data_IF_066226805639
#
_entry.id   IF_066226805639
#
_cell.length_a   1.000
_cell.length_b   1.000
_cell.length_c   1.000
_cell.angle_alpha   90.00
_cell.angle_beta   90.00
_cell.angle_gamma   90.00
#
_symmetry.space_group_name_H-M   'P 1'
#
loop_
_entity.id
_entity.type
_entity.pdbx_description
1 polymer ?
#
# COMPACT_ATOMS: atom_id res chain seq x y z
N UNK A 1 12.73 5.43 17.51
CA UNK A 1 13.80 5.19 17.16
C UNK A 1 14.66 6.27 17.76
N UNK A 2 15.46 6.41 18.62
CA UNK A 2 16.24 7.17 19.31
C UNK A 2 17.40 7.85 18.22
N UNK A 3 16.72 8.70 17.33
CA UNK A 3 17.35 9.44 16.22
C UNK A 3 18.73 10.34 17.02
N UNK A 4 18.51 10.87 18.26
CA UNK A 4 19.70 11.84 18.98
C UNK A 4 18.92 12.90 18.28
N UNK A 5 18.13 13.23 18.03
CA UNK A 5 17.75 14.72 17.10
C UNK A 5 16.16 14.77 17.26
N UNK A 6 15.87 16.56 16.92
CA UNK A 6 14.89 17.38 16.85
C UNK A 6 13.70 16.17 16.37
N UNK A 7 14.08 15.46 15.04
CA UNK A 7 13.02 14.81 14.30
C UNK A 7 12.25 13.85 15.12
N UNK A 8 12.16 13.27 16.43
CA UNK A 8 11.26 12.65 17.25
C UNK A 8 10.65 13.32 18.07
N UNK A 9 11.20 14.70 18.68
CA UNK A 9 10.58 15.76 19.32
C UNK A 9 9.59 16.04 18.21
N UNK A 10 9.44 16.57 17.03
CA UNK A 10 8.71 16.69 16.52
C UNK A 10 7.69 16.22 15.97
N UNK A 11 7.56 14.85 15.83
CA UNK A 11 6.73 14.11 16.04
C UNK A 11 5.63 13.20 17.61
N UNK A 12 6.60 14.02 18.58
CA UNK A 12 5.80 13.76 19.93
C UNK A 12 5.26 15.42 20.59
N UNK A 13 4.45 15.24 19.45
CA UNK A 13 3.43 16.75 20.02
C UNK A 13 2.47 16.63 21.46
N UNK A 14 2.27 15.26 21.68
CA UNK A 14 1.54 14.90 22.46
C UNK A 14 2.28 15.04 24.17
N UNK A 15 3.07 14.99 24.13
CA UNK A 15 4.34 15.24 24.92
C UNK A 15 5.48 16.37 25.05
N UNK A 16 4.63 17.11 24.58
CA UNK A 16 5.68 18.52 24.07
C UNK A 16 4.98 19.71 25.02
N UNK A 17 5.58 20.62 25.98
CA UNK A 17 4.91 21.29 26.68
C UNK A 17 4.28 22.76 25.62
N UNK A 18 3.37 23.70 25.42
CA UNK A 18 3.56 24.66 24.97
C UNK A 18 4.24 25.36 24.54
N UNK A 19 5.00 25.72 25.38
CA UNK A 19 6.29 26.60 24.88
C UNK A 19 7.33 25.93 24.22
N UNK A 20 8.04 24.95 24.54
CA UNK A 20 8.28 23.48 23.01
C UNK A 20 7.76 23.87 21.77
N UNK A 21 6.47 23.53 21.85
CA UNK A 21 6.17 23.70 20.51
C UNK A 21 5.32 25.02 19.80
N UNK A 22 5.83 26.32 20.65
CA UNK A 22 6.16 27.75 19.92
C UNK A 22 7.13 27.99 19.87
N UNK A 23 8.19 27.58 20.62
CA UNK A 23 9.53 27.64 20.13
C UNK A 23 9.87 26.86 18.42
N UNK A 24 9.40 25.65 18.71
CA UNK A 24 9.71 24.84 17.18
C UNK A 24 9.13 25.86 16.22
N UNK A 25 7.61 26.54 16.33
CA UNK A 25 7.02 26.85 14.97
C UNK A 25 7.98 28.36 15.00
N UNK A 26 8.11 29.18 15.86
CA UNK A 26 9.09 30.08 15.65
C UNK A 26 10.65 29.89 15.09
N UNK A 27 11.07 28.60 15.39
CA UNK A 27 12.36 28.17 14.77
C UNK A 27 12.40 27.88 13.10
N UNK A 28 11.05 27.59 13.11
CA UNK A 28 10.79 26.84 11.75
C UNK A 28 10.24 28.33 11.01
N UNK A 29 10.03 29.21 11.17
CA UNK A 29 9.47 30.31 10.94
C UNK A 29 7.96 30.36 10.15
N UNK A 30 7.11 29.16 11.01
CA UNK A 30 5.90 28.85 10.72
C UNK A 30 5.08 30.02 11.56
N UNK A 31 4.26 30.43 11.18
CA UNK A 31 2.94 31.24 12.03
C UNK A 31 2.06 30.23 12.40
N UNK A 32 2.48 30.19 14.29
CA UNK A 32 1.32 30.25 15.11
C UNK A 32 0.22 30.93 15.69
N UNK A 33 0.19 31.81 14.35
CA UNK A 33 -1.46 32.35 14.29
C UNK A 33 -2.26 32.30 13.53
N UNK A 34 -3.68 31.08 13.93
CA UNK A 34 -4.17 30.68 12.91
C UNK A 34 -4.98 31.48 11.97
N UNK A 35 -4.71 32.48 12.02
CA UNK A 35 -6.04 33.60 10.89
C UNK A 35 -4.91 33.92 10.15
N UNK A 36 -3.69 34.23 10.57
CA UNK A 36 -2.62 34.37 9.71
C UNK A 36 -2.09 32.77 8.43
N UNK A 37 -1.91 31.95 9.14
CA UNK A 37 -1.86 30.73 9.19
C UNK A 37 -3.21 30.27 7.92
N UNK A 38 -3.71 30.35 8.28
CA UNK A 38 -5.60 30.32 7.08
C UNK A 38 -5.04 31.41 6.07
N UNK A 39 -5.30 32.72 6.13
CA UNK A 39 -5.28 33.52 5.04
C UNK A 39 -3.80 33.61 4.39
N UNK A 40 -2.36 32.30 4.48
CA UNK A 40 -1.73 32.27 3.42
C UNK A 40 -2.01 30.93 2.97
N UNK A 41 -2.53 29.89 3.70
CA UNK A 41 -2.94 28.65 3.09
C UNK A 41 -4.27 28.61 2.06
N UNK A 42 -5.16 29.83 2.68
CA UNK A 42 -6.23 29.99 1.08
C UNK A 42 -5.25 31.21 -0.20
N UNK A 43 -4.39 31.86 0.05
CA UNK A 43 -3.65 32.18 -1.09
C UNK A 43 -3.19 30.98 -2.05
N UNK A 44 -2.29 30.47 -1.13
CA UNK A 44 -1.22 29.37 -1.55
C UNK A 44 -2.69 28.37 -2.48
N UNK A 45 -3.76 28.53 -1.54
CA UNK A 45 -4.63 27.46 -2.49
C UNK A 45 -5.43 27.81 -3.51
N UNK A 46 -5.40 29.24 -3.81
CA UNK A 46 -5.58 29.83 -5.32
C UNK A 46 -5.30 29.66 -6.26
N UNK A 47 -3.48 29.65 -6.04
CA UNK A 47 -2.92 30.16 -7.02
C UNK A 47 -2.60 28.43 -7.56
N UNK A 48 -2.71 27.67 -6.55
CA UNK A 48 -2.56 26.46 -7.19
C UNK A 48 -4.03 26.10 -8.00
N UNK A 49 -5.15 26.53 -7.66
CA UNK A 49 -6.72 26.25 -8.62
C UNK A 49 -6.31 26.96 -9.87
N UNK A 50 -5.72 28.06 -9.55
CA UNK A 50 -5.45 28.86 -11.09
C UNK A 50 -4.26 28.05 -11.73
N UNK A 51 -3.89 27.22 -11.67
CA UNK A 51 -2.73 26.89 -12.08
C UNK A 51 -1.24 27.47 -12.19
N UNK A 52 -0.98 28.25 -11.37
CA UNK A 52 0.23 29.62 -10.93
C UNK A 52 1.42 28.60 -10.73
N UNK A 53 0.88 27.56 -9.39
CA UNK A 53 2.20 27.07 -8.79
C UNK A 53 1.44 25.11 -8.74
N UNK A 54 2.36 24.42 -8.60
CA UNK A 54 2.07 22.83 -8.02
C UNK A 54 1.86 23.22 -6.72
N UNK A 55 1.21 22.29 -6.37
CA UNK A 55 0.84 21.96 -4.48
C UNK A 55 2.50 22.15 -4.16
N UNK A 56 2.81 21.21 -4.47
CA UNK A 56 4.66 21.22 -3.83
C UNK A 56 5.27 22.43 -4.07
N UNK A 57 4.71 23.56 -4.56
CA UNK A 57 5.77 24.91 -4.31
C UNK A 57 4.80 25.24 -3.01
N UNK A 58 3.38 25.25 -3.49
CA UNK A 58 2.53 26.40 -2.34
C UNK A 58 2.88 25.34 -1.36
N UNK A 59 3.12 24.42 -0.97
CA UNK A 59 3.86 23.96 0.32
C UNK A 59 5.06 24.27 1.00
N UNK A 60 6.10 24.07 -0.14
CA UNK A 60 7.44 24.87 -0.12
C UNK A 60 7.25 26.10 0.55
N UNK A 61 6.12 27.32 -0.17
CA UNK A 61 6.17 28.41 0.34
C UNK A 61 6.11 29.02 1.67
N UNK A 62 4.68 28.19 2.05
CA UNK A 62 4.39 28.10 3.05
C UNK A 62 4.84 27.82 4.17
N UNK A 63 5.93 27.07 4.15
CA UNK A 63 6.71 26.18 5.26
C UNK A 63 7.97 26.31 5.25
N UNK A 64 8.72 27.51 4.16
CA UNK A 64 9.76 27.94 4.20
C UNK A 64 11.01 26.56 3.30
N UNK A 65 12.19 27.06 3.62
CA UNK A 65 13.22 26.11 2.10
C UNK A 65 13.76 25.60 3.55
N UNK A 66 13.87 26.09 4.14
CA UNK A 66 14.86 26.04 6.20
C UNK A 66 14.36 25.24 6.84
N UNK A 67 13.45 24.38 6.91
CA UNK A 67 12.71 23.51 8.08
C UNK A 67 13.91 23.11 8.98
N UNK A 68 13.78 23.96 10.59
CA UNK A 68 14.67 23.90 11.79
C UNK A 68 15.34 22.24 11.70
N UNK A 69 14.50 21.62 11.46
CA UNK A 69 14.22 19.97 11.99
C UNK A 69 14.31 19.35 11.05
N UNK A 70 15.01 19.61 9.60
CA UNK A 70 15.37 18.63 8.85
C UNK A 70 16.78 18.22 9.30
N UNK A 71 16.75 17.01 9.40
CA UNK A 71 18.39 16.63 9.74
C UNK A 71 18.83 16.20 9.03
N UNK A 72 20.11 16.11 8.53
CA UNK A 72 20.74 15.26 7.15
C UNK A 72 21.25 14.12 7.93
N UNK A 73 20.71 13.02 7.71
CA UNK A 73 22.15 11.45 8.19
C UNK A 73 22.59 11.11 6.54
N UNK A 74 23.45 9.74 7.11
CA UNK A 74 23.91 9.59 5.63
C UNK A 74 23.41 8.25 5.46
N UNK A 75 23.51 7.46 4.73
CA UNK A 75 23.57 6.19 4.77
C UNK A 75 23.95 4.83 5.64
N UNK A 76 25.37 5.70 5.76
CA UNK A 76 26.25 4.78 7.12
C UNK A 76 25.53 5.20 8.39
N UNK A 77 24.78 6.37 8.69
CA UNK A 77 23.68 6.59 10.01
C UNK A 77 22.85 5.40 9.85
N UNK A 78 21.96 5.45 9.04
CA UNK A 78 20.69 4.40 9.00
C UNK A 78 21.33 3.34 8.89
N UNK A 79 22.76 2.91 8.52
CA UNK A 79 22.92 1.06 8.71
C UNK A 79 23.64 1.07 10.00
N UNK A 80 24.05 1.79 10.95
CA UNK A 80 24.25 1.86 12.30
C UNK A 80 22.85 1.77 13.01
N UNK A 81 21.55 2.60 12.74
CA UNK A 81 20.44 2.84 13.15
C UNK A 81 20.39 1.11 13.04
N UNK A 82 19.89 0.56 11.79
CA UNK A 82 19.55 -0.77 11.06
C UNK A 82 20.18 -1.98 12.82
N UNK A 83 21.37 -1.54 12.11
CA UNK A 83 21.96 -2.83 13.87
C UNK A 83 21.51 -2.60 14.86
N UNK A 84 21.64 -1.18 15.15
CA UNK A 84 21.10 -1.05 16.81
C UNK A 84 19.81 -1.46 16.87
N UNK A 85 18.72 -1.36 15.83
CA UNK A 85 17.36 -2.04 16.00
C UNK A 85 16.95 -3.62 15.81
N UNK A 86 18.09 -4.68 15.56
CA UNK A 86 17.83 -5.50 15.71
C UNK A 86 18.00 -6.00 17.32
N UNK A 87 18.23 -5.03 18.37
CA UNK A 87 18.53 -5.67 19.32
C UNK A 87 17.79 -4.81 20.52
N UNK A 88 17.09 -3.83 20.01
CA UNK A 88 16.02 -2.78 20.11
C UNK A 88 15.00 -3.49 21.09
N UNK A 89 14.69 -3.03 22.29
CA UNK A 89 13.21 -3.51 23.23
C UNK A 89 12.22 -3.04 22.63
N UNK A 90 11.88 -2.18 21.37
CA UNK A 90 10.83 -1.98 20.29
C UNK A 90 11.37 -1.91 19.07
N UNK A 91 11.42 -2.60 18.19
CA UNK A 91 12.20 -3.21 17.03
C UNK A 91 10.96 -1.92 16.18
N UNK A 92 11.71 -1.54 15.36
CA UNK A 92 11.12 -1.46 14.19
C UNK A 92 11.12 -2.08 13.09
N UNK A 93 9.68 -2.84 12.70
CA UNK A 93 9.86 -4.37 11.86
C UNK A 93 9.76 -4.06 10.45
N UNK A 94 9.51 -2.72 9.74
CA UNK A 94 8.57 -2.92 8.71
C UNK A 94 8.08 -1.09 8.37
N UNK A 95 9.09 -1.03 6.97
CA UNK A 95 9.01 0.50 6.58
C UNK A 95 8.28 0.87 5.52
N UNK A 96 7.18 1.65 5.69
CA UNK A 96 6.21 1.51 3.93
C UNK A 96 6.76 3.31 3.11
N UNK A 97 6.84 3.04 1.94
CA UNK A 97 7.42 3.77 1.20
C UNK A 97 5.75 4.41 0.06
N UNK A 98 5.31 5.64 0.14
CA UNK A 98 4.27 5.26 -0.80
C UNK A 98 5.26 6.36 -2.01
N UNK A 99 4.49 5.82 -2.94
CA UNK A 99 5.27 7.03 -4.40
C UNK A 99 4.17 6.47 -5.76
N UNK A 100 4.54 7.47 -6.90
CA UNK A 100 4.27 7.19 -8.19
C UNK A 100 4.82 5.79 -8.78
N UNK A 101 4.34 4.99 -9.97
CA UNK A 101 4.94 4.56 -10.46
C UNK A 101 6.08 5.42 -11.54
N UNK A 102 5.75 6.28 -12.10
CA UNK A 102 6.71 7.04 -12.94
C UNK A 102 8.24 7.65 -11.96
N UNK A 103 8.16 7.19 -11.14
CA UNK A 103 8.97 7.63 -9.87
C UNK A 103 10.04 6.05 -9.50
N UNK A 104 9.34 5.35 -10.05
CA UNK A 104 9.90 3.61 -9.62
C UNK A 104 10.75 3.15 -10.48
N UNK A 105 12.53 3.56 -10.13
CA UNK A 105 13.82 2.93 -10.85
C UNK A 105 14.42 2.22 -10.46
N UNK A 106 15.81 1.50 -10.70
CA UNK A 106 16.73 0.54 -9.89
C UNK A 106 17.14 1.62 -8.90
N UNK A 107 17.36 2.97 -8.87
CA UNK A 107 18.23 3.90 -8.33
C UNK A 107 17.18 4.20 -7.09
N UNK A 108 15.76 4.31 -7.60
CA UNK A 108 14.77 4.92 -5.90
C UNK A 108 14.74 3.55 -5.61
N UNK A 109 14.88 2.36 -5.98
CA UNK A 109 14.63 0.87 -5.73
C UNK A 109 16.05 0.80 -4.27
N UNK A 110 16.98 0.88 -5.17
CA UNK A 110 18.21 0.74 -3.89
C UNK A 110 18.16 1.53 -3.06
N UNK A 111 17.66 2.88 -2.90
CA UNK A 111 17.92 3.73 -1.98
C UNK A 111 16.95 3.10 -0.97
N UNK A 112 15.37 2.82 -1.27
CA UNK A 112 14.31 2.24 -0.62
C UNK A 112 14.60 1.38 0.77
N UNK A 113 15.44 0.45 -0.16
CA UNK A 113 15.93 -0.85 0.35
C UNK A 113 17.16 -0.33 1.10
N UNK A 114 17.79 0.38 0.95
CA UNK A 114 18.99 0.87 1.75
C UNK A 114 18.39 1.55 3.19
N UNK A 115 17.27 2.55 3.10
CA UNK A 115 16.70 2.83 4.47
C UNK A 115 15.67 1.59 4.78
N UNK A 116 15.95 0.78 4.61
CA UNK A 116 14.82 -0.80 5.42
C UNK A 116 13.82 -0.60 5.03
N UNK A 117 13.04 -0.12 4.05
CA UNK A 117 11.24 -0.12 3.50
C UNK A 117 11.49 -1.66 2.73
N UNK A 118 10.36 -1.92 3.28
CA UNK A 118 9.78 -3.33 3.09
C UNK A 118 8.41 -3.91 2.28
N UNK A 119 7.58 -2.42 1.71
CA UNK A 119 6.75 -2.41 1.08
C UNK A 119 6.97 -1.16 0.59
N UNK A 120 6.21 -0.95 -0.73
CA UNK A 120 5.87 0.11 -1.46
C UNK A 120 4.61 0.28 -2.07
N UNK A 121 4.01 1.40 -1.58
CA UNK A 121 2.63 1.80 -1.85
C UNK A 121 2.22 2.65 -3.09
N UNK A 122 1.81 1.99 -4.41
CA UNK A 122 2.19 2.89 -5.70
C UNK A 122 0.77 3.18 -5.90
N UNK A 123 0.48 4.89 -6.03
CA UNK A 123 -0.52 5.54 -6.73
C UNK A 123 -0.68 4.83 -8.32
N UNK A 124 -1.32 4.13 -8.02
CA UNK A 124 -1.89 3.31 -9.64
C UNK A 124 -2.92 4.20 -9.99
N UNK A 125 -3.86 3.96 -9.71
CA UNK A 125 -5.08 4.51 -9.51
C UNK A 125 -6.11 3.81 -10.46
N UNK A 126 -6.16 3.70 -11.98
CA UNK A 126 -6.57 2.87 -13.33
C UNK A 126 -5.26 2.48 -13.95
N UNK A 127 -5.68 1.54 -14.80
CA UNK A 127 -5.09 0.98 -15.92
C UNK A 127 -5.33 1.31 -17.18
N UNK A 128 -6.55 2.43 -17.10
CA UNK A 128 -7.03 3.01 -18.09
C UNK A 128 -6.20 4.20 -18.75
N UNK A 129 -5.56 4.09 -20.16
CA UNK A 129 -5.33 5.04 -20.41
C UNK A 129 -5.66 6.61 -20.11
N UNK A 130 -7.27 6.47 -21.14
CA UNK A 130 -8.25 7.47 -20.92
C UNK A 130 -8.55 8.14 -19.43
N UNK A 131 -8.66 7.54 -18.53
CA UNK A 131 -8.96 7.57 -17.22
C UNK A 131 -7.82 8.58 -16.66
N UNK A 132 -6.72 7.97 -17.08
CA UNK A 132 -5.22 8.25 -16.36
C UNK A 132 -5.62 9.15 -17.17
N UNK A 133 -5.10 10.14 -18.22
CA UNK A 133 -5.17 11.32 -18.63
C UNK A 133 -5.98 12.32 -18.66
N UNK A 134 -7.48 11.94 -18.50
CA UNK A 134 -7.92 12.95 -17.86
C UNK A 134 -7.69 13.54 -16.34
N UNK A 135 -7.58 12.57 -15.45
CA UNK A 135 -7.19 12.67 -14.09
C UNK A 135 -5.46 13.34 -14.24
N UNK A 136 -5.04 13.43 -15.22
CA UNK A 136 -3.35 13.91 -15.19
C UNK A 136 -2.39 13.53 -14.89
N UNK A 137 -2.32 12.40 -14.87
CA UNK A 137 -1.87 10.95 -14.15
C UNK A 137 -0.60 10.51 -14.64
N UNK A 138 -0.05 11.32 -15.98
CA UNK A 138 1.19 11.35 -16.62
C UNK A 138 2.07 9.89 -16.34
N UNK A 139 1.17 8.80 -16.31
CA UNK A 139 1.92 7.28 -16.02
C UNK A 139 0.73 6.54 -17.29
N UNK A 140 1.51 5.72 -18.06
CA UNK A 140 1.03 4.44 -18.65
C UNK A 140 0.94 3.32 -18.50
N UNK A 141 0.11 2.60 -18.46
CA UNK A 141 0.06 1.28 -18.39
C UNK A 141 0.91 0.35 -18.22
N UNK A 142 2.34 0.86 -19.37
CA UNK A 142 3.79 0.03 -19.35
C UNK A 142 4.59 0.59 -18.42
N UNK A 143 4.32 1.72 -17.89
CA UNK A 143 5.17 2.31 -16.80
C UNK A 143 4.65 1.95 -15.51
N UNK A 144 3.28 1.40 -15.22
CA UNK A 144 3.16 0.88 -14.04
C UNK A 144 3.66 -1.07 -13.82
N UNK A 145 3.09 -1.13 -15.43
CA UNK A 145 3.83 -2.61 -15.10
C UNK A 145 5.49 -2.96 -14.83
N UNK A 146 6.21 -1.91 -15.57
CA UNK A 146 7.77 -1.99 -14.94
C UNK A 146 7.86 -1.64 -13.93
N UNK A 147 7.21 -0.88 -13.37
CA UNK A 147 7.42 -0.34 -11.65
C UNK A 147 6.74 -1.74 -11.19
N UNK A 148 6.00 -2.67 -11.37
CA UNK A 148 5.25 -3.50 -10.30
C UNK A 148 6.79 -4.78 -10.71
N UNK A 149 7.37 -5.11 -11.71
CA UNK A 149 8.39 -6.04 -12.14
C UNK A 149 9.62 -5.77 -11.32
N UNK A 150 10.06 -4.37 -11.24
CA UNK A 150 10.88 -3.70 -10.42
C UNK A 150 10.46 -3.66 -9.29
N UNK A 151 9.76 -4.10 -8.72
CA UNK A 151 9.20 -3.52 -6.99
C UNK A 151 9.20 -5.23 -6.88
N UNK A 152 9.18 -6.28 -7.73
CA UNK A 152 9.59 -7.75 -7.26
C UNK A 152 10.95 -8.15 -7.82
N UNK A 153 11.36 -8.42 -8.95
CA UNK A 153 13.19 -8.06 -8.56
C UNK A 153 13.67 -7.59 -7.52
N UNK A 154 13.24 -6.22 -6.50
CA UNK A 154 14.01 -5.61 -5.53
C UNK A 154 13.41 -6.36 -3.98
N UNK A 155 12.31 -7.33 -4.26
CA UNK A 155 11.73 -7.87 -3.11
C UNK A 155 10.69 -7.00 -2.40
N UNK A 156 10.05 -6.37 -2.91
CA UNK A 156 9.28 -5.31 -1.85
C UNK A 156 7.65 -6.37 -2.19
N UNK A 157 7.26 -6.16 -0.83
CA UNK A 157 5.91 -6.29 -0.81
C UNK A 157 5.25 -5.20 -1.88
N UNK A 158 4.39 -4.93 -3.14
CA UNK A 158 3.22 -4.47 -3.46
C UNK A 158 2.20 -3.96 -3.25
N UNK A 159 2.17 -2.63 -3.44
CA UNK A 159 0.79 -2.38 -2.41
C UNK A 159 -0.20 -1.61 -3.87
N UNK A 160 -0.93 -1.85 -4.35
CA UNK A 160 -1.73 -0.54 -5.72
C UNK A 160 -2.86 0.07 -4.58
N UNK A 161 -2.48 1.34 -4.91
CA UNK A 161 -4.03 2.87 -4.94
C UNK A 161 -4.70 2.42 -6.29
N UNK A 162 -5.79 2.07 -6.18
CA UNK A 162 -6.90 1.82 -6.99
C UNK A 162 -8.08 2.69 -6.86
N UNK A 163 -8.54 3.00 -7.64
CA UNK A 163 -10.03 4.06 -7.38
C UNK A 163 -11.09 4.27 -8.33
N UNK A 164 -12.34 3.65 -8.38
CA UNK A 164 -13.33 4.11 -8.44
C UNK A 164 -14.00 5.29 -8.76
N UNK A 165 -14.99 5.52 -10.02
CA UNK A 165 -15.32 6.33 -10.17
C UNK A 165 -14.38 8.00 -10.84
N UNK A 166 -13.02 7.88 -10.61
CA UNK A 166 -12.01 8.28 -11.18
C UNK A 166 -12.89 9.02 -13.14
N UNK A 167 -12.77 10.74 -13.33
CA UNK A 167 -13.29 11.27 -14.30
C UNK A 167 -12.79 10.84 -15.66
N UNK A 168 -13.74 10.20 -16.41
CA UNK A 168 -13.86 9.20 -17.48
C UNK A 168 -14.01 8.33 -17.54
N UNK A 169 -14.22 7.52 -16.28
CA UNK A 169 -14.44 6.12 -15.53
C UNK A 169 -15.93 5.94 -15.79
N UNK A 170 -16.44 4.62 -16.02
CA UNK A 170 -17.77 4.45 -15.71
C UNK A 170 -18.04 3.16 -14.95
N UNK A 171 -18.66 2.38 -14.29
CA UNK A 171 -18.69 1.02 -13.07
C UNK A 171 -18.36 0.32 -14.20
N UNK A 172 -18.42 -0.24 -15.26
CA UNK A 172 -18.41 -1.14 -16.05
C UNK A 172 -16.27 -1.34 -16.47
N UNK A 173 -16.30 -0.34 -16.88
CA UNK A 173 -14.84 -0.20 -16.93
C UNK A 173 -13.54 -0.06 -15.71
N UNK A 174 -14.30 0.36 -14.59
CA UNK A 174 -13.61 0.11 -13.41
C UNK A 174 -13.84 -0.96 -12.84
N UNK A 175 -14.32 -1.82 -13.00
CA UNK A 175 -14.45 -3.42 -12.56
C UNK A 175 -13.76 -4.30 -13.93
N UNK A 176 -13.36 -4.07 -14.72
CA UNK A 176 -12.22 -4.70 -15.94
C UNK A 176 -11.30 -3.94 -15.98
N UNK A 177 -11.40 -3.23 -15.29
CA UNK A 177 -9.55 -2.17 -14.86
C UNK A 177 -9.32 -3.05 -13.97
N UNK A 178 -9.92 -3.35 -12.86
CA UNK A 178 -9.56 -3.82 -11.53
C UNK A 178 -9.33 -5.80 -11.54
N UNK A 179 -10.06 -5.75 -12.81
CA UNK A 179 -9.93 -7.21 -13.35
C UNK A 179 -8.41 -7.45 -13.87
N UNK A 180 -7.90 -6.68 -15.00
CA UNK A 180 -6.62 -6.20 -15.12
C UNK A 180 -5.68 -6.42 -14.48
N UNK A 181 -5.82 -5.87 -13.44
CA UNK A 181 -5.32 -5.37 -12.37
C UNK A 181 -4.72 -6.49 -11.53
N UNK A 182 -5.46 -7.32 -11.10
CA UNK A 182 -5.52 -8.96 -10.40
C UNK A 182 -5.09 -9.89 -11.24
N UNK A 183 -5.77 -9.68 -12.61
CA UNK A 183 -5.49 -11.25 -13.14
C UNK A 183 -4.03 -11.12 -14.16
N UNK A 184 -4.01 -9.64 -14.98
CA UNK A 184 -2.66 -10.16 -15.69
C UNK A 184 -1.48 -10.07 -15.28
N UNK A 185 -0.57 -10.89 -15.60
CA UNK A 185 1.23 -11.24 -15.06
C UNK A 185 1.57 -9.49 -14.92
N UNK A 186 1.41 -9.04 -15.47
CA UNK A 186 2.50 -7.80 -15.57
C UNK A 186 1.88 -7.40 -13.95
N UNK A 187 1.15 -7.45 -13.60
CA UNK A 187 0.51 -6.24 -12.19
C UNK A 187 0.50 -7.17 -11.18
N UNK A 188 -0.26 -7.59 -10.93
CA UNK A 188 -0.45 -8.90 -9.57
C UNK A 188 -0.04 -8.11 -8.11
N UNK A 189 -0.64 -7.50 -7.54
CA UNK A 189 -0.37 -6.87 -6.74
C UNK A 189 -0.12 -7.56 -5.61
N UNK A 190 0.31 -7.86 -4.33
CA UNK A 190 0.31 -8.27 -3.05
C UNK A 190 -1.16 -7.86 -2.28
N UNK A 191 -1.07 -6.39 -2.00
CA UNK A 191 -2.29 -6.06 -1.11
C UNK A 191 -2.67 -4.64 -2.14
N UNK A 192 -4.21 -4.30 -2.21
CA UNK A 192 -4.74 -3.43 -3.03
C UNK A 192 -5.46 -2.55 -1.95
N UNK A 193 -5.68 -1.10 -2.27
CA UNK A 193 -6.10 -0.28 -1.23
C UNK A 193 -7.46 0.14 -2.30
N UNK A 194 -8.30 0.31 -2.60
CA UNK A 194 -10.16 0.45 -3.36
C UNK A 194 -10.48 1.81 -2.34
N UNK A 195 -10.61 2.97 -3.08
CA UNK A 195 -10.88 4.19 -2.74
C UNK A 195 -11.99 4.53 -3.54
N UNK A 196 -13.02 4.88 -3.41
CA UNK A 196 -14.09 5.87 -4.30
C UNK A 196 -13.37 7.03 -4.47
N UNK A 197 -13.66 7.74 -5.33
CA UNK A 197 -13.29 9.14 -5.61
C UNK A 197 -14.34 9.93 -5.11
N UNK A 198 -14.24 11.25 -4.34
CA UNK A 198 -15.36 12.45 -3.87
C UNK A 198 -14.97 13.34 -4.30
N UNK A 199 -15.78 14.04 -4.44
CA UNK A 199 -15.66 15.36 -4.66
C UNK A 199 -15.67 16.29 -3.34
N UNK A 200 -14.41 16.60 -3.77
CA UNK A 200 -13.42 17.94 -2.52
C UNK A 200 -13.65 18.84 -2.93
N UNK A 201 -14.49 20.25 -2.11
CA UNK A 201 -13.95 21.78 -2.45
C UNK A 201 -12.71 22.19 -3.07
N UNK A 202 -12.59 22.92 -4.15
CA UNK A 202 -11.73 23.69 -4.24
C UNK A 202 -11.31 22.73 -5.30
N UNK A 203 -11.24 21.44 -5.33
CA UNK A 203 -10.27 20.82 -6.56
C UNK A 203 -11.04 20.92 -8.06
N UNK A 204 -9.83 20.91 -8.83
CA UNK A 204 -10.11 20.60 -10.05
C UNK A 204 -12.01 19.96 -10.80
N UNK A 205 -12.07 18.79 -10.07
CA UNK A 205 -13.22 18.10 -10.05
C UNK A 205 -14.65 18.55 -9.99
N UNK A 206 -14.86 19.95 -9.27
CA UNK A 206 -15.60 20.65 -9.24
C UNK A 206 -16.22 21.06 -10.65
N UNK A 207 -15.25 21.72 -11.17
CA UNK A 207 -15.89 22.16 -12.91
C UNK A 207 -16.73 21.06 -13.51
N UNK A 208 -16.08 20.10 -13.79
CA UNK A 208 -16.89 18.71 -14.39
C UNK A 208 -18.00 18.33 -13.52
N UNK A 209 -18.12 18.29 -12.05
CA UNK A 209 -19.26 18.39 -11.45
C UNK A 209 -20.70 19.40 -11.60
N UNK A 210 -20.29 20.63 -11.68
CA UNK A 210 -20.91 21.65 -12.79
C UNK A 210 -21.35 21.23 -13.62
N UNK A 211 -20.48 20.98 -14.81
CA UNK A 211 -21.23 20.64 -16.51
C UNK A 211 -21.72 19.41 -16.47
N UNK A 212 -21.76 18.34 -15.46
CA UNK A 212 -22.23 17.01 -16.11
C UNK A 212 -21.76 16.09 -16.57
N UNK A 213 -20.14 16.32 -16.44
CA UNK A 213 -19.26 15.86 -17.45
C UNK A 213 -18.92 14.07 -16.71
N UNK A 214 -18.56 14.89 -14.95
CA UNK A 214 -18.88 13.74 -13.89
C UNK A 214 -19.84 13.88 -12.69
N UNK A 215 -20.20 12.89 -12.53
CA UNK A 215 -20.69 12.58 -10.90
C UNK A 215 -20.07 11.52 -10.02
N UNK A 216 -20.65 11.60 -9.27
CA UNK A 216 -20.28 10.71 -7.90
C UNK A 216 -21.12 8.84 -8.31
N UNK A 217 -20.65 8.19 -8.61
CA UNK A 217 -21.71 6.50 -8.69
C UNK A 217 -22.71 6.73 -7.33
N UNK A 218 -23.57 6.70 -7.77
CA UNK A 218 -24.95 5.81 -6.68
C UNK A 218 -24.21 4.75 -5.99
N UNK A 219 -25.03 4.51 -4.67
CA UNK A 219 -24.61 3.70 -3.94
C UNK A 219 -24.84 2.34 -4.72
N UNK A 220 -25.52 2.07 -5.40
CA UNK A 220 -25.83 0.58 -6.05
C UNK A 220 -24.47 0.84 -7.00
N UNK A 221 -24.49 1.63 -8.02
CA UNK A 221 -23.07 1.51 -8.58
C UNK A 221 -21.90 1.23 -8.00
N UNK A 222 -21.45 2.08 -6.40
CA UNK A 222 -20.57 1.61 -6.11
C UNK A 222 -20.53 0.76 -5.65
N UNK A 223 -21.25 0.23 -5.04
CA UNK A 223 -20.94 -1.36 -4.15
C UNK A 223 -21.27 -2.32 -5.16
N UNK A 224 -22.11 -2.41 -6.05
CA UNK A 224 -21.70 -3.29 -7.19
C UNK A 224 -20.15 -3.79 -7.80
N UNK A 225 -19.70 -2.27 -7.99
CA UNK A 225 -18.02 -2.40 -8.60
C UNK A 225 -17.03 -2.92 -7.82
N UNK A 226 -17.27 -2.45 -6.36
CA UNK A 226 -16.58 -3.10 -4.98
C UNK A 226 -16.91 -4.29 -4.72
N UNK A 227 -17.80 -5.06 -4.96
CA UNK A 227 -18.13 -6.47 -4.45
C UNK A 227 -17.80 -7.43 -5.85
N UNK A 228 -17.74 -6.75 -7.40
CA UNK A 228 -17.58 -7.42 -8.44
C UNK A 228 -15.73 -7.68 -7.91
N UNK A 229 -14.94 -6.45 -7.71
CA UNK A 229 -13.93 -6.41 -7.08
C UNK A 229 -13.36 -7.42 -6.05
N UNK A 230 -13.88 -7.19 -5.33
CA UNK A 230 -13.90 -8.77 -3.67
C UNK A 230 -13.94 -9.67 -4.49
N UNK A 231 -14.46 -10.22 -5.68
CA UNK A 231 -15.02 -11.59 -5.89
C UNK A 231 -13.88 -11.89 -7.26
N UNK A 232 -13.49 -10.73 -7.92
CA UNK A 232 -12.25 -11.13 -8.69
C UNK A 232 -10.64 -11.01 -7.97
N UNK A 233 -11.16 -10.71 -6.98
CA UNK A 233 -9.91 -10.67 -6.17
C UNK A 233 -8.87 -12.36 -5.95
N UNK A 234 -7.79 -12.32 -6.07
CA UNK A 234 -7.43 -13.83 -6.27
C UNK A 234 -6.95 -14.45 -4.63
N UNK A 235 -6.68 -15.81 -4.47
CA UNK A 235 -6.02 -15.86 -3.02
C UNK A 235 -4.80 -15.04 -2.53
N UNK A 236 -3.92 -14.75 -3.56
CA UNK A 236 -2.56 -14.21 -3.03
C UNK A 236 -2.73 -12.83 -2.90
N UNK A 237 -3.96 -12.23 -2.92
CA UNK A 237 -4.21 -10.84 -2.91
C UNK A 237 -4.89 -10.01 -1.05
N UNK A 238 -4.60 -9.10 -1.10
CA UNK A 238 -5.31 -8.65 0.13
C UNK A 238 -6.11 -7.45 -0.03
N UNK A 239 -7.29 -7.07 -0.12
CA UNK A 239 -7.90 -5.57 -0.11
C UNK A 239 -7.79 -5.25 1.49
N UNK A 240 -6.71 -4.11 1.57
CA UNK A 240 -6.14 -3.71 2.53
C UNK A 240 -7.34 -2.12 3.28
N UNK A 241 -7.40 -1.82 2.24
CA UNK A 241 -8.69 -0.66 2.83
C UNK A 241 -9.47 -0.74 1.58
N UNK A 242 -10.95 -0.30 2.03
CA UNK A 242 -12.02 0.46 1.49
C UNK A 242 -13.24 1.61 1.87
N UNK A 243 -12.27 2.31 2.06
CA UNK A 243 -13.05 3.38 3.03
C UNK A 243 -12.01 4.85 1.81
N UNK A 244 -12.79 6.17 2.28
CA UNK A 244 -11.96 7.87 2.17
C UNK A 244 -10.95 8.03 2.89
N UNK A 245 -10.01 8.47 2.59
CA UNK A 245 -9.01 9.09 3.06
C UNK A 245 -9.17 10.16 3.55
N UNK A 246 -10.05 11.37 3.40
CA UNK A 246 -10.83 12.61 3.72
C UNK A 246 -11.75 12.27 5.33
N UNK A 247 -12.08 12.88 5.75
CA UNK A 247 -13.23 13.66 6.31
C UNK A 247 -14.92 13.49 5.83
N UNK A 248 -15.60 13.24 6.56
CA UNK A 248 -17.04 12.99 5.83
C UNK A 248 -17.28 14.58 5.59
N UNK A 249 -16.72 15.11 6.28
CA UNK A 249 -17.57 16.98 6.55
C UNK A 249 -16.51 17.69 5.06
N UNK A 250 -15.92 16.95 4.77
CA UNK A 250 -14.65 17.79 3.27
C UNK A 250 -15.26 17.08 1.87
N UNK A 251 -15.76 16.55 2.39
CA UNK A 251 -16.53 15.68 1.32
C UNK A 251 -18.04 16.05 0.43
N UNK A 252 -18.00 16.85 -0.49
CA UNK A 252 -18.60 17.92 -1.12
C UNK A 252 -20.26 16.63 -1.61
N UNK A 253 -19.77 16.09 -2.86
CA UNK A 253 -20.72 14.76 -3.09
C UNK A 253 -20.15 13.83 -3.25
N UNK A 254 -20.46 12.29 -3.14
CA UNK A 254 -19.77 10.86 -3.43
C UNK A 254 -19.90 10.35 -1.96
N UNK A 255 -19.28 8.85 -1.95
CA UNK A 255 -19.15 8.15 -0.44
C UNK A 255 -18.91 9.06 0.85
N UNK A 256 -19.84 9.16 1.52
CA UNK A 256 -20.18 9.78 3.03
C UNK A 256 -19.92 8.52 3.79
N UNK A 257 -19.96 7.23 3.72
CA UNK A 257 -20.40 5.90 4.35
C UNK A 257 -18.77 5.44 5.22
N UNK A 258 -18.94 5.61 6.78
CA UNK A 258 -17.79 5.07 7.05
C UNK A 258 -17.66 3.49 7.30
N UNK A 259 -18.56 3.04 7.14
CA UNK A 259 -19.44 1.38 6.95
C UNK A 259 -19.25 0.41 5.58
N UNK A 260 -18.31 1.38 4.78
CA UNK A 260 -18.40 1.16 3.07
C UNK A 260 -18.02 -0.80 2.80
N UNK A 261 -17.10 -0.62 3.67
CA UNK A 261 -16.59 -2.46 3.64
C UNK A 261 -17.35 -3.10 4.01
N UNK A 262 -18.33 -3.15 5.15
CA UNK A 262 -19.49 -4.12 5.57
C UNK A 262 -20.69 -4.24 4.60
N UNK A 263 -20.96 -2.84 3.65
CA UNK A 263 -21.67 -2.68 2.55
C UNK A 263 -21.57 -4.00 1.48
N UNK A 264 -19.95 -3.58 0.93
CA UNK A 264 -19.55 -4.55 0.06
C UNK A 264 -19.03 -5.49 0.16
N UNK A 265 -18.94 -6.05 1.60
CA UNK A 265 -18.32 -7.46 1.91
C UNK A 265 -19.67 -8.32 1.32
N UNK A 266 -20.90 -7.82 2.29
CA UNK A 266 -21.91 -8.37 2.15
C UNK A 266 -23.01 -8.50 1.21
N UNK A 267 -22.79 -7.40 0.12
CA UNK A 267 -23.23 -7.71 -1.21
C UNK A 267 -22.34 -8.62 -1.95
N UNK A 268 -21.01 -8.78 -2.24
CA UNK A 268 -19.94 -9.75 -2.33
C UNK A 268 -20.37 -11.20 -1.97
N UNK A 269 -20.57 -11.90 -0.81
CA UNK A 269 -20.88 -12.72 -0.18
C UNK A 269 -22.65 -12.95 -0.78
N UNK A 270 -23.37 -12.07 -0.86
CA UNK A 270 -24.67 -12.32 -1.92
C UNK A 270 -24.48 -13.31 -3.41
N UNK A 271 -23.52 -12.09 -3.76
CA UNK A 271 -22.83 -12.74 -5.13
C UNK A 271 -22.34 -13.81 -5.71
N UNK A 272 -21.36 -14.13 -4.23
CA UNK A 272 -20.97 -15.50 -4.58
C UNK A 272 -21.55 -16.57 -3.94
N UNK A 273 -22.84 -16.46 -3.42
CA UNK A 273 -23.39 -18.26 -2.97
C UNK A 273 -24.71 -17.91 -4.09
N UNK A 274 -24.90 -16.80 -4.92
CA UNK A 274 -25.69 -16.71 -5.85
C UNK A 274 -24.87 -17.55 -7.32
N UNK A 275 -24.06 -17.32 -7.92
CA UNK A 275 -22.57 -17.80 -8.29
C UNK A 275 -21.98 -18.97 -8.26
N UNK A 276 -22.51 -19.62 -7.25
CA UNK A 276 -21.44 -20.82 -6.01
C UNK A 276 -20.19 -20.69 -6.44
N UNK A 277 -19.16 -19.22 -6.19
CA UNK A 277 -18.03 -18.71 -6.50
C UNK A 277 -17.60 -18.20 -4.81
N UNK A 278 -16.07 -19.03 -4.39
CA UNK A 278 -15.83 -19.09 -2.95
C UNK A 278 -15.33 -17.53 -3.44
N UNK A 279 -15.44 -16.38 -2.05
CA UNK A 279 -14.34 -15.73 -1.78
C UNK A 279 -12.77 -15.78 -1.28
N UNK A 280 -12.11 -15.58 -2.52
CA UNK A 280 -10.57 -15.99 -2.58
C UNK A 280 -9.67 -14.77 -1.72
N UNK A 281 -10.14 -13.56 -1.37
CA UNK A 281 -9.64 -12.22 -0.93
C UNK A 281 -9.10 -12.77 1.11
N UNK A 282 -7.34 -12.29 0.63
CA UNK A 282 -7.00 -12.29 1.94
C UNK A 282 -7.95 -12.00 3.33
N UNK A 283 -8.49 -10.98 3.12
CA UNK A 283 -8.87 -10.30 4.77
C UNK A 283 -10.08 -11.14 4.89
N UNK A 284 -10.80 -11.32 3.76
CA UNK A 284 -12.37 -12.06 3.78
C UNK A 284 -12.47 -13.46 4.84
N UNK A 285 -11.23 -14.11 4.09
CA UNK A 285 -10.49 -15.60 5.01
C UNK A 285 -9.66 -15.19 5.86
N UNK A 286 -9.10 -14.23 6.95
CA UNK A 286 -8.31 -14.50 7.96
C UNK A 286 -8.90 -14.57 8.65
N UNK A 287 -8.01 -15.24 9.92
CA UNK A 287 -8.94 -15.52 11.42
C UNK A 287 -8.81 -14.57 12.23
N UNK A 288 -10.02 -14.04 12.30
CA UNK A 288 -10.11 -12.59 12.75
C UNK A 288 -10.55 -13.31 14.37
N UNK A 289 -9.25 -13.15 14.89
CA UNK A 289 -9.43 -12.82 16.80
C UNK A 289 -10.24 -13.85 17.28
N UNK A 290 -10.92 -15.23 16.89
CA UNK A 290 -11.29 -15.90 17.13
C UNK A 290 -10.67 -16.93 18.04
N UNK A 291 -10.69 -17.09 19.52
CA UNK A 291 -10.10 -18.54 20.36
C UNK A 291 -10.91 -20.01 19.56
N UNK A 292 -10.78 -20.13 17.88
CA UNK A 292 -10.93 -20.87 17.29
C UNK A 292 -9.90 -22.25 17.74
N UNK A 293 -10.49 -23.08 18.28
CA UNK A 293 -9.52 -24.31 18.36
C UNK A 293 -9.20 -24.39 16.88
N UNK A 294 -8.07 -24.34 16.47
CA UNK A 294 -7.26 -24.20 15.42
C UNK A 294 -7.25 -25.97 14.58
N UNK A 295 -8.44 -27.19 14.05
CA UNK A 295 -8.50 -27.45 14.22
C UNK A 295 -7.43 -28.29 12.74
N UNK A 296 -7.56 -29.07 12.12
CA UNK A 296 -6.88 -29.51 11.48
C UNK A 296 -6.36 -28.49 10.32
N UNK A 297 -5.51 -27.74 10.19
CA UNK A 297 -4.70 -27.14 9.13
C UNK A 297 -3.77 -28.10 7.51
N UNK A 298 -4.24 -27.54 6.88
CA UNK A 298 -3.45 -27.91 5.63
C UNK A 298 -2.64 -26.71 5.00
N UNK A 299 -1.64 -27.49 4.91
CA UNK A 299 -0.32 -26.10 4.04
C UNK A 299 -0.60 -26.55 2.61
N UNK A 300 -1.35 -25.22 1.81
CA UNK A 300 -1.58 -25.21 0.75
C UNK A 300 -0.50 -24.20 -0.05
N UNK A 301 0.36 -24.49 -1.14
CA UNK A 301 0.67 -23.65 -1.97
C UNK A 301 0.10 -23.20 -3.34
N UNK A 302 -0.06 -21.87 -3.63
CA UNK A 302 -0.73 -21.12 -4.69
C UNK A 302 0.29 -20.59 -5.92
N UNK A 303 0.73 -21.32 -6.40
CA UNK A 303 1.49 -21.04 -7.72
C UNK A 303 1.12 -20.04 -7.98
N UNK A 304 1.84 -19.22 -8.63
CA UNK A 304 1.73 -18.01 -9.86
C UNK A 304 2.73 -17.48 -10.66
N UNK A 305 2.77 -17.28 -11.98
CA UNK A 305 3.60 -16.31 -12.63
C UNK A 305 3.19 -14.94 -12.60
N UNK A 306 4.06 -14.19 -12.40
CA UNK A 306 4.49 -12.65 -12.91
C UNK A 306 5.17 -12.73 -14.56
N UNK A 307 5.51 -11.21 -14.86
CA UNK A 307 6.36 -11.15 -15.76
C UNK A 307 7.28 -11.37 -16.18
N UNK A 308 8.09 -11.55 -14.20
CA UNK A 308 9.66 -12.12 -14.22
C UNK A 308 9.69 -12.23 -13.04
N UNK A 309 9.04 -13.24 -12.35
CA UNK A 309 9.15 -14.12 -11.28
C UNK A 309 7.83 -14.92 -11.21
N UNK A 310 8.18 -16.52 -10.60
CA UNK A 310 7.86 -17.03 -10.19
C UNK A 310 6.98 -17.13 -8.59
N UNK A 311 5.99 -16.88 -8.38
CA UNK A 311 5.65 -16.96 -7.21
C UNK A 311 4.98 -18.21 -6.38
N UNK A 312 5.36 -18.26 -5.15
CA UNK A 312 3.99 -19.41 -4.73
C UNK A 312 4.29 -18.36 -3.11
N UNK A 313 2.62 -18.43 -2.74
CA UNK A 313 1.62 -18.10 -2.05
C UNK A 313 1.45 -19.72 -0.66
N UNK A 314 2.37 -19.42 -0.26
CA UNK A 314 2.22 -20.60 0.97
C UNK A 314 1.25 -20.39 1.68
N UNK A 315 0.04 -21.19 2.12
CA UNK A 315 -0.96 -20.87 2.93
C UNK A 315 -1.26 -21.80 4.19
N UNK A 316 -1.60 -21.94 5.03
CA UNK A 316 -2.15 -22.49 6.06
C UNK A 316 -3.37 -22.59 6.02
N UNK A 317 -4.77 -23.15 5.91
CA UNK A 317 -5.89 -22.90 5.96
C UNK A 317 -6.52 -24.47 6.54
N UNK A 318 -7.96 -23.45 7.18
CA UNK A 318 -8.82 -24.54 7.90
C UNK A 318 -9.50 -25.27 6.76
N UNK A 319 -10.23 -26.38 6.79
CA UNK A 319 -11.56 -27.14 5.67
C UNK A 319 -11.91 -26.15 5.06
N UNK A 320 -12.88 -25.15 6.05
CA UNK A 320 -13.19 -23.88 5.45
C UNK A 320 -12.49 -22.95 4.49
N UNK A 321 -11.62 -23.00 4.31
CA UNK A 321 -10.43 -21.79 3.58
C UNK A 321 -10.14 -20.50 4.64
N UNK A 322 -10.26 -20.96 5.86
CA UNK A 322 -9.62 -19.69 6.54
C UNK A 322 -8.19 -19.72 6.85
N UNK A 323 -7.71 -18.89 6.68
CA UNK A 323 -6.16 -18.70 6.41
C UNK A 323 -5.38 -18.48 7.95
N UNK A 324 -4.68 -19.29 8.40
CA UNK A 324 -4.11 -19.25 10.14
C UNK A 324 -2.87 -18.10 10.27
N UNK A 325 -2.20 -18.58 8.41
CA UNK A 325 -1.09 -17.95 8.10
C UNK A 325 -0.49 -18.01 6.73
N UNK A 326 0.71 -17.09 6.92
CA UNK A 326 0.81 -17.85 4.86
C UNK A 326 2.33 -16.88 4.83
N UNK A 327 3.22 -16.94 3.83
CA UNK A 327 4.09 -16.83 3.49
C UNK A 327 4.13 -16.59 1.60
N UNK A 328 4.88 -15.52 1.20
CA UNK A 328 5.11 -15.22 0.10
C UNK A 328 6.76 -15.58 -0.31
N UNK A 329 6.85 -16.11 -0.78
CA UNK A 329 8.20 -16.60 -1.61
C UNK A 329 8.29 -16.43 -3.50
N UNK A 330 9.01 -15.52 -3.83
CA UNK A 330 9.18 -14.94 -5.03
C UNK A 330 10.82 -15.80 -5.59
N UNK A 331 10.47 -16.54 -6.63
CA UNK A 331 11.62 -16.62 -7.49
C UNK A 331 12.14 -16.11 -8.82
N UNK A 332 13.02 -15.25 -8.79
CA UNK A 332 13.36 -14.38 -9.63
C UNK A 332 13.92 -15.27 -11.23
N UNK A 333 13.35 -14.76 -12.28
CA UNK A 333 13.44 -15.22 -13.28
C UNK A 333 15.20 -14.84 -13.28
N UNK A 334 16.01 -15.92 -13.80
CA UNK A 334 17.31 -15.72 -14.12
C UNK A 334 17.65 -14.94 -14.75
N UNK A 335 17.47 -14.79 -15.94
CA UNK A 335 17.58 -13.56 -17.05
C UNK A 335 17.69 -12.31 -16.93
N UNK A 336 16.59 -12.27 -16.36
CA UNK A 336 15.95 -10.59 -16.14
C UNK A 336 16.68 -9.95 -14.92
N UNK A 337 17.40 -10.81 -14.08
CA UNK A 337 18.12 -10.47 -12.87
C UNK A 337 19.61 -10.26 -13.41
N UNK A 338 19.79 -11.15 -14.57
CA UNK A 338 21.13 -10.85 -15.51
C UNK A 338 21.14 -9.67 -16.48
N UNK A 339 20.40 -9.32 -16.94
CA UNK A 339 19.92 -8.29 -17.48
C UNK A 339 20.61 -7.10 -16.85
N UNK A 340 19.22 -7.05 -15.84
CA UNK A 340 19.20 -6.07 -14.89
C UNK A 340 20.64 -5.36 -14.13
N UNK A 341 21.51 -6.28 -14.14
CA UNK A 341 23.11 -6.36 -13.49
C UNK A 341 24.13 -5.79 -14.63
N UNK A 342 23.82 -6.50 -15.59
CA UNK A 342 24.21 -5.75 -16.87
C UNK A 342 23.83 -4.42 -17.05
N UNK A 343 22.92 -3.44 -16.63
CA UNK A 343 22.09 -2.42 -17.39
C UNK A 343 22.28 -1.67 -16.13
N UNK A 344 22.11 -1.70 -14.55
CA UNK A 344 22.12 -1.04 -14.30
C UNK A 344 23.29 -0.75 -12.66
N UNK A 345 24.10 -1.96 -13.25
CA UNK A 345 24.97 -2.54 -11.83
C UNK A 345 25.09 -2.97 -11.04
N UNK A 346 25.08 -2.77 -9.81
CA UNK A 346 25.22 -3.74 -8.57
C UNK A 346 23.81 -3.55 -7.99
N UNK A 347 22.85 -4.29 -8.12
CA UNK A 347 21.91 -5.10 -7.78
C UNK A 347 21.41 -6.05 -6.82
N UNK A 348 20.62 -5.59 -5.84
CA UNK A 348 21.01 -5.93 -4.46
C UNK A 348 20.41 -8.11 -3.95
N UNK A 349 20.17 -8.26 -5.60
CA UNK A 349 19.77 -9.59 -6.14
C UNK A 349 20.92 -10.16 -6.71
N UNK A 350 21.35 -11.62 -6.48
CA UNK A 350 22.15 -12.04 -7.09
C UNK A 350 21.18 -13.46 -8.14
N UNK A 351 21.60 -13.63 -9.41
CA UNK A 351 20.80 -14.36 -10.05
C UNK A 351 20.82 -15.95 -9.16
N UNK A 352 19.58 -16.43 -9.83
CA UNK A 352 19.90 -18.48 -8.61
C UNK A 352 19.62 -17.66 -7.19
N UNK A 353 19.26 -16.58 -6.80
CA UNK A 353 18.48 -16.52 -5.26
C UNK A 353 16.89 -16.40 -5.57
N UNK A 354 16.55 -16.92 -4.71
CA UNK A 354 14.75 -16.67 -4.02
C UNK A 354 14.63 -15.48 -2.55
N UNK A 355 13.57 -15.05 -2.83
CA UNK A 355 13.32 -14.12 -1.58
C UNK A 355 12.04 -14.39 -0.95
N UNK A 356 11.93 -14.48 0.30
CA UNK A 356 10.56 -14.24 0.98
C UNK A 356 10.47 -12.76 1.32
N UNK A 357 9.19 -12.47 0.80
CA UNK A 357 8.61 -11.04 0.30
C UNK A 357 7.81 -10.82 1.65
N UNK A 358 6.94 -11.91 2.52
CA UNK A 358 6.02 -11.88 3.56
C UNK A 358 6.19 -12.91 4.54
N UNK A 359 6.22 -13.02 5.36
CA UNK A 359 5.46 -14.27 6.72
C UNK A 359 4.43 -13.50 7.36
N UNK A 360 3.20 -13.79 7.75
CA UNK A 360 2.70 -13.74 8.45
C UNK A 360 1.80 -15.11 9.34
N UNK A 361 1.59 -14.57 10.44
CA UNK A 361 0.61 -15.77 11.00
C UNK A 361 -0.37 -15.17 12.01
N UNK A 362 -1.65 -15.58 12.13
CA UNK A 362 -2.10 -14.80 12.44
C UNK A 362 -2.88 -15.06 13.68
N UNK A 363 -3.18 -14.31 14.73
CA UNK A 363 -3.81 -14.61 16.21
C UNK A 363 -3.17 -13.43 17.13
N UNK A 364 -3.20 -13.52 18.45
CA UNK A 364 -3.08 -12.54 19.70
C UNK A 364 -1.14 -12.87 19.78
N UNK A 365 -0.57 -11.44 20.12
CA UNK A 365 0.47 -11.03 19.84
C UNK A 365 1.11 -12.25 20.96
N UNK A 366 2.21 -13.19 20.62
CA UNK A 366 2.64 -14.39 21.54
C UNK A 366 3.87 -13.91 21.98
N UNK A 367 4.57 -14.09 23.57
CA UNK A 367 5.56 -14.06 23.45
C UNK A 367 6.63 -14.51 22.67
N UNK A 368 7.57 -14.36 22.14
CA UNK A 368 8.88 -15.17 21.95
C UNK A 368 8.97 -16.19 23.19
N UNK A 369 9.27 -17.57 22.98
CA UNK A 369 9.51 -18.88 23.53
C UNK A 369 8.42 -18.76 24.87
N UNK A 370 6.74 -18.85 24.55
CA UNK A 370 6.04 -18.78 25.50
C UNK A 370 4.88 -20.23 24.93
N UNK A 371 4.51 -20.38 25.62
CA UNK A 371 3.76 -21.74 25.10
C UNK A 371 2.49 -21.66 25.27
N UNK A 372 1.75 -21.84 24.62
CA UNK A 372 0.23 -21.93 23.92
C UNK A 372 -0.29 -22.60 22.91
N UNK A 373 -1.13 -22.63 22.95
CA UNK A 373 -2.28 -23.40 22.22
C UNK A 373 -2.86 -22.67 20.42
N UNK A 374 -2.44 -21.00 20.86
CA UNK A 374 -2.83 -20.52 19.82
C UNK A 374 -1.92 -20.48 18.50
N UNK A 375 -2.07 -20.37 17.29
CA UNK A 375 -1.52 -20.54 15.59
C UNK A 375 0.01 -20.07 15.89
N UNK A 376 0.36 -18.85 16.89
CA UNK A 376 1.42 -18.32 16.61
C UNK A 376 2.14 -18.99 17.60
N UNK A 377 1.43 -20.10 18.26
CA UNK A 377 2.74 -20.92 19.08
C UNK A 377 3.13 -21.81 18.80
N UNK A 378 1.98 -22.56 17.61
CA UNK A 378 2.10 -24.01 17.06
C UNK A 378 3.60 -24.53 15.92
N UNK A 379 3.98 -22.99 15.81
CA UNK A 379 5.72 -23.15 14.68
C UNK A 379 4.83 -23.11 13.42
N UNK A 380 3.83 -22.64 12.67
CA UNK A 380 3.58 -22.27 11.32
C UNK A 380 4.23 -21.80 11.13
N UNK A 381 4.83 -20.49 11.21
CA UNK A 381 5.74 -19.40 10.52
C UNK A 381 7.08 -20.40 10.50
N UNK A 382 7.63 -20.90 11.08
CA UNK A 382 8.74 -21.85 10.76
C UNK A 382 8.29 -22.72 9.96
N UNK A 383 7.18 -23.69 9.86
CA UNK A 383 7.06 -24.66 8.78
C UNK A 383 6.80 -24.00 7.57
N UNK A 384 6.42 -22.66 7.87
CA UNK A 384 6.03 -21.74 6.35
C UNK A 384 7.67 -21.46 5.69
N UNK A 385 8.50 -21.60 6.41
CA UNK A 385 9.83 -20.86 6.01
C UNK A 385 10.50 -22.28 5.45
N UNK A 386 10.54 -22.99 6.05
CA UNK A 386 11.01 -24.24 5.91
C UNK A 386 10.59 -24.96 4.37
N UNK A 387 9.24 -24.68 4.10
CA UNK A 387 8.92 -25.20 3.17
C UNK A 387 9.01 -24.29 2.25
N UNK A 388 9.45 -22.74 2.50
CA UNK A 388 9.66 -21.81 1.06
C UNK A 388 11.09 -22.40 0.93
N UNK A 389 12.29 -22.87 2.06
CA UNK A 389 13.62 -23.46 1.75
C UNK A 389 13.38 -24.50 0.63
N UNK A 390 12.73 -25.26 1.11
CA UNK A 390 12.61 -26.87 0.23
C UNK A 390 12.17 -26.13 -1.45
N UNK A 391 11.83 -25.53 -1.77
CA UNK A 391 10.99 -25.20 -2.80
C UNK A 391 12.34 -24.26 -3.43
N UNK A 392 12.79 -23.44 -3.28
CA UNK A 392 14.07 -22.63 -3.25
C UNK A 392 15.08 -23.31 -3.49
N UNK A 393 15.28 -24.41 -2.77
CA UNK A 393 16.50 -25.45 -3.49
C UNK A 393 15.86 -26.15 -4.12
N UNK A 394 14.85 -26.40 -4.61
CA UNK A 394 14.70 -27.74 -5.81
C UNK A 394 14.48 -26.80 -7.00
N UNK A 395 14.17 -25.54 -7.16
CA UNK A 395 14.13 -24.39 -8.61
C UNK A 395 15.33 -24.05 -8.82
#
# INVERSE_FOLDING_TARGET
ADTGGRCVATLDFAHQNEAERRAFYDEAGISHNPETLARACAKAQQRVYEGKESHAQAIRELYGENYPWQQTATLDDVSREHGRNVNAAHRNVGLVIETRPDSINCKSLTLMRALGCTKIQMGVQSLNEHVLEANKRHTSPEQIAQAFALCRLFGFKSHAHFMANLLGAQPDDDASDFRTLVSDKRFLPDEVKMYPCALIDGTGLMAHYADGTWRPYNERELVGVLADNVLATPPYTRISRMIRDFSSGDIVDGNKKVNLREVVEAQADRLAAQNDVPIQEIRHRELAGAQTEIGELSLVDFEYETSNTNEHFLQWVTPENRIAGFLRLSLPCQHEVEKLQETEGAFPIEAGQAMIREVHVYGKVAQLHGGGQNAQHRGLGKALVERAREIALDA
#
